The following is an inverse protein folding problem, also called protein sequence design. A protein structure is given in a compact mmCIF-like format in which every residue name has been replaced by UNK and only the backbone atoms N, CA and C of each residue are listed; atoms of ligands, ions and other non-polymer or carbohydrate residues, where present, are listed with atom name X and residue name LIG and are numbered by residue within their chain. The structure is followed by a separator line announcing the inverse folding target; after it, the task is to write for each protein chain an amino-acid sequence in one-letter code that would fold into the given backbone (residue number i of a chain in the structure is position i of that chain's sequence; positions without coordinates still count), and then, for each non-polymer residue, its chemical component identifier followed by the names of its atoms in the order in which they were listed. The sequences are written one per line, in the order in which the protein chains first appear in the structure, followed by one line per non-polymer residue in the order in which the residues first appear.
data_IF_878756219069
#
_entry.id   IF_878756219069
#
_cell.length_a   1.000
_cell.length_b   1.000
_cell.length_c   1.000
_cell.angle_alpha   90.00
_cell.angle_beta   90.00
_cell.angle_gamma   90.00
#
_symmetry.space_group_name_H-M   'P 1'
#
loop_
_entity.id
_entity.type
_entity.pdbx_description
1 polymer ?
#
# COMPACT_ATOMS: atom_id res chain seq x y z
N UNK A 1 0.08 -28.15 10.62
CA UNK A 1 0.92 -29.00 11.53
C UNK A 1 1.26 -27.81 13.18
N UNK A 2 0.87 -28.19 14.33
CA UNK A 2 1.08 -27.45 15.49
C UNK A 2 2.80 -27.37 15.85
N UNK A 3 2.37 -25.96 16.18
CA UNK A 3 4.17 -25.65 16.72
C UNK A 3 5.02 -27.06 17.61
N UNK A 4 4.13 -27.81 18.79
CA UNK A 4 4.38 -28.79 19.67
C UNK A 4 4.59 -29.62 18.78
N UNK A 5 3.98 -30.46 17.91
CA UNK A 5 4.15 -31.42 16.52
C UNK A 5 5.62 -31.14 15.98
N UNK A 6 5.96 -29.80 15.76
CA UNK A 6 6.99 -29.64 14.81
C UNK A 6 8.26 -29.85 15.91
N UNK A 7 8.19 -29.63 16.87
CA UNK A 7 8.80 -29.69 18.18
C UNK A 7 9.58 -31.26 18.61
N UNK A 8 8.33 -31.99 18.78
CA UNK A 8 8.02 -33.28 19.09
C UNK A 8 9.44 -34.12 17.42
N UNK A 9 8.72 -33.64 16.28
CA UNK A 9 9.66 -34.12 15.36
C UNK A 9 11.10 -34.36 15.56
N UNK A 10 11.71 -32.78 15.97
CA UNK A 10 13.01 -32.19 15.88
C UNK A 10 13.80 -33.39 16.96
N UNK A 11 12.73 -33.75 18.22
CA UNK A 11 13.50 -34.42 19.06
C UNK A 11 13.60 -35.91 18.71
N UNK A 12 13.43 -36.02 17.65
CA UNK A 12 13.92 -37.63 17.00
C UNK A 12 14.77 -37.49 16.06
N UNK A 13 15.56 -36.43 15.73
CA UNK A 13 16.60 -36.36 14.99
C UNK A 13 18.31 -35.77 15.89
N UNK A 14 19.23 -35.93 15.31
CA UNK A 14 20.25 -35.76 15.84
C UNK A 14 20.93 -33.76 15.95
N UNK A 15 21.82 -34.05 16.58
CA UNK A 15 21.83 -32.71 17.03
C UNK A 15 22.08 -32.00 15.57
N UNK A 16 22.90 -32.55 14.97
CA UNK A 16 23.30 -32.31 13.34
C UNK A 16 22.31 -32.06 12.50
N UNK A 17 21.47 -32.68 12.42
CA UNK A 17 20.61 -32.72 11.19
C UNK A 17 18.97 -31.31 11.98
N UNK A 18 19.65 -31.53 13.12
CA UNK A 18 18.67 -29.81 14.09
C UNK A 18 19.46 -28.96 13.63
N UNK A 19 20.77 -28.96 13.05
CA UNK A 19 21.18 -27.75 13.39
C UNK A 19 21.09 -27.51 11.63
N UNK A 20 20.99 -28.63 10.59
CA UNK A 20 21.02 -27.98 9.41
C UNK A 20 19.20 -27.41 9.06
N UNK A 21 18.69 -28.27 9.86
CA UNK A 21 17.16 -27.53 9.94
C UNK A 21 16.92 -26.19 10.11
N UNK A 22 17.59 -25.49 11.54
CA UNK A 22 17.52 -24.02 12.00
C UNK A 22 18.38 -23.64 10.21
N UNK A 23 19.38 -24.01 10.01
CA UNK A 23 19.87 -23.00 9.71
C UNK A 23 19.24 -23.18 7.86
N UNK A 24 18.67 -24.12 7.36
CA UNK A 24 17.57 -23.93 6.31
C UNK A 24 16.04 -23.13 7.03
N UNK A 25 16.10 -23.10 7.87
CA UNK A 25 14.95 -22.10 7.73
C UNK A 25 15.29 -20.48 8.15
N UNK A 26 16.55 -20.45 8.74
CA UNK A 26 16.75 -18.94 8.91
C UNK A 26 17.26 -18.77 7.50
N UNK A 27 18.21 -19.20 6.85
CA UNK A 27 17.99 -18.90 5.08
C UNK A 27 16.83 -18.53 4.16
N UNK A 28 15.88 -19.18 4.71
CA UNK A 28 14.35 -19.17 4.20
C UNK A 28 13.81 -17.70 4.53
N UNK A 29 14.10 -17.34 6.06
CA UNK A 29 13.41 -16.26 6.42
C UNK A 29 14.04 -15.22 6.16
N UNK A 30 15.62 -15.05 5.64
CA UNK A 30 16.23 -14.04 5.15
C UNK A 30 15.89 -14.26 4.17
N UNK A 31 15.16 -14.70 2.82
CA UNK A 31 15.24 -15.15 1.46
C UNK A 31 13.98 -14.30 1.80
N UNK A 32 13.00 -14.45 2.55
CA UNK A 32 11.18 -13.63 2.78
C UNK A 32 11.44 -12.74 2.63
N UNK A 33 12.31 -12.06 3.79
CA UNK A 33 12.62 -10.45 4.04
C UNK A 33 13.29 -9.65 3.03
N UNK A 34 14.00 -10.43 2.40
CA UNK A 34 14.78 -9.25 1.17
C UNK A 34 13.49 -9.10 0.03
N UNK A 35 13.05 -10.24 -0.21
CA UNK A 35 11.46 -10.29 -1.30
C UNK A 35 10.67 -9.62 -0.90
N UNK A 36 10.16 -9.30 0.57
CA UNK A 36 9.32 -8.15 0.97
C UNK A 36 9.86 -6.73 0.80
N UNK A 37 11.06 -6.61 0.94
CA UNK A 37 12.02 -5.30 0.75
C UNK A 37 12.01 -5.13 -0.76
N UNK A 38 12.16 -6.02 -1.64
CA UNK A 38 12.70 -5.91 -3.11
C UNK A 38 10.78 -5.77 -3.84
N UNK A 39 10.20 -6.34 -3.36
CA UNK A 39 8.27 -5.72 -3.30
C UNK A 39 7.52 -4.71 -3.46
N UNK A 40 8.39 -3.97 -1.95
CA UNK A 40 8.25 -2.96 -1.04
C UNK A 40 8.64 -1.72 -2.30
N UNK A 41 9.99 -1.92 -2.86
CA UNK A 41 10.84 -1.00 -3.68
C UNK A 41 9.71 -0.79 -4.63
N UNK A 42 9.90 -2.33 -5.74
CA UNK A 42 8.96 -2.44 -6.91
C UNK A 42 7.72 -1.19 -7.01
N UNK A 43 7.06 -1.41 -5.93
CA UNK A 43 5.48 -1.08 -5.74
C UNK A 43 5.39 0.20 -5.79
N UNK A 44 6.43 0.85 -4.62
CA UNK A 44 6.94 2.57 -4.95
C UNK A 44 7.22 3.15 -6.18
N UNK A 45 8.20 2.23 -7.09
CA UNK A 45 8.71 2.90 -8.45
C UNK A 45 7.58 2.35 -9.20
N UNK A 46 6.71 1.10 -9.22
CA UNK A 46 5.09 1.61 -10.18
C UNK A 46 4.24 2.64 -9.83
N UNK A 47 3.83 2.88 -8.91
CA UNK A 47 3.57 4.04 -8.08
C UNK A 47 3.58 5.35 -8.80
N UNK A 48 4.98 5.45 -8.62
CA UNK A 48 5.70 6.70 -8.87
C UNK A 48 5.45 7.28 -10.83
N UNK A 49 5.77 5.55 -11.20
CA UNK A 49 5.36 6.36 -12.88
C UNK A 49 4.32 6.37 -13.36
N UNK A 50 3.02 5.73 -12.66
CA UNK A 50 1.58 6.05 -12.32
C UNK A 50 0.88 7.52 -11.98
N UNK A 51 2.01 8.11 -10.94
CA UNK A 51 1.90 9.20 -10.65
C UNK A 51 1.99 10.01 -11.56
N UNK A 52 3.53 10.31 -12.10
CA UNK A 52 3.99 10.65 -13.10
C UNK A 52 3.01 10.88 -15.15
N UNK A 53 2.51 9.45 -15.12
CA UNK A 53 1.63 9.30 -16.10
C UNK A 53 0.64 10.06 -15.68
N UNK A 54 -0.21 10.29 -14.71
CA UNK A 54 -1.06 11.26 -14.47
C UNK A 54 -1.34 12.48 -14.42
N UNK A 55 -0.11 13.11 -14.42
CA UNK A 55 -0.01 14.69 -14.27
C UNK A 55 -0.79 14.99 -14.92
N UNK A 56 -0.50 14.77 -16.29
CA UNK A 56 -1.29 15.51 -17.90
C UNK A 56 -3.07 15.28 -17.59
N UNK A 57 -3.17 14.54 -17.12
CA UNK A 57 -4.92 14.60 -16.79
C UNK A 57 -5.42 16.00 -15.81
N UNK A 58 -4.19 16.07 -14.60
CA UNK A 58 -5.12 17.33 -13.83
C UNK A 58 -4.00 18.73 -14.64
N UNK A 59 -3.37 18.89 -15.24
CA UNK A 59 -3.23 20.10 -15.79
C UNK A 59 -3.71 20.76 -16.52
N UNK A 60 -4.26 21.99 -17.20
CA UNK A 60 -5.15 22.99 -17.54
C UNK A 60 -5.04 22.75 -19.05
N UNK A 61 -6.55 22.31 -19.03
CA UNK A 61 -7.15 21.23 -20.67
C UNK A 61 -6.55 19.95 -19.84
N UNK A 62 -6.28 19.51 -19.14
CA UNK A 62 -6.62 17.75 -19.03
C UNK A 62 -7.91 17.63 -18.37
N UNK A 63 -8.43 16.63 -18.63
CA UNK A 63 -9.85 16.22 -18.17
C UNK A 63 -10.29 16.04 -16.78
N UNK A 64 -9.10 15.74 -16.13
CA UNK A 64 -9.51 15.84 -14.16
C UNK A 64 -9.48 17.57 -13.60
N UNK A 65 -8.32 18.54 -15.28
CA UNK A 65 -8.19 20.28 -14.61
C UNK A 65 -9.50 20.68 -13.91
N UNK A 66 -10.53 20.75 -14.28
CA UNK A 66 -12.52 21.61 -13.68
C UNK A 66 -12.34 20.75 -12.76
N UNK A 67 -12.21 19.38 -12.48
CA UNK A 67 -12.55 19.22 -11.26
C UNK A 67 -11.95 19.04 -9.74
N UNK A 68 -10.74 19.44 -9.57
CA UNK A 68 -9.30 19.56 -9.11
C UNK A 68 -9.06 20.95 -8.94
N UNK A 69 -9.15 21.66 -9.74
CA UNK A 69 -8.71 23.48 -10.07
C UNK A 69 -8.78 24.23 -8.69
N UNK A 70 -7.76 24.40 -7.92
CA UNK A 70 -8.41 25.63 -7.15
C UNK A 70 -9.42 26.63 -7.09
N UNK A 71 -9.41 27.05 -8.43
CA UNK A 71 -10.33 27.62 -8.77
C UNK A 71 -11.88 27.32 -9.45
N UNK A 72 -12.08 25.85 -9.14
CA UNK A 72 -12.98 25.51 -9.40
C UNK A 72 -14.09 25.63 -8.35
N UNK A 73 -15.42 25.29 -8.80
CA UNK A 73 -16.58 25.42 -8.04
C UNK A 73 -16.03 24.31 -6.90
N UNK A 74 -16.50 25.04 -5.25
CA UNK A 74 -16.41 23.92 -4.35
C UNK A 74 -17.14 22.80 -4.69
N UNK A 75 -16.53 21.86 -3.99
CA UNK A 75 -17.31 20.28 -4.70
C UNK A 75 -17.90 20.17 -2.89
N UNK A 76 -19.74 19.77 -3.20
CA UNK A 76 -20.34 19.57 -1.98
C UNK A 76 -21.29 18.41 -2.33
N UNK A 77 -20.73 17.51 -0.76
CA UNK A 77 -20.94 15.82 -0.58
C UNK A 77 -23.45 15.93 -1.04
N UNK A 78 -23.78 17.01 -0.48
CA UNK A 78 -25.30 17.35 -0.95
C UNK A 78 -25.53 18.80 -1.65
N UNK A 79 -26.83 18.37 -1.38
CA UNK A 79 -27.56 19.64 -2.35
C UNK A 79 -27.98 20.43 -1.43
N UNK A 80 -28.02 19.63 0.13
CA UNK A 80 -28.68 20.55 1.17
C UNK A 80 -27.70 22.07 1.53
N UNK A 81 -26.00 21.06 1.51
CA UNK A 81 -25.47 21.31 1.75
C UNK A 81 -24.73 22.69 0.90
N UNK A 82 -24.68 22.36 -0.72
CA UNK A 82 -24.70 23.36 -1.48
C UNK A 82 -25.43 24.70 -1.27
N UNK A 83 -26.69 24.16 -1.21
CA UNK A 83 -28.09 25.47 -0.89
C UNK A 83 -27.37 26.45 0.70
N UNK A 84 -27.10 25.87 1.55
CA UNK A 84 -26.68 26.39 2.55
C UNK A 84 -25.51 26.85 2.93
N UNK A 85 -24.64 27.16 2.02
CA UNK A 85 -23.46 28.26 1.45
C UNK A 85 -23.78 29.62 0.85
N UNK A 86 -24.83 28.89 -0.68
CA UNK A 86 -25.20 30.10 -1.28
C UNK A 86 -26.52 31.58 -0.20
N UNK A 87 -26.60 31.11 0.80
CA UNK A 87 -27.58 31.58 1.93
C UNK A 87 -27.11 32.20 2.68
N UNK A 88 -26.35 33.68 2.67
CA UNK A 88 -25.94 34.75 3.25
C UNK A 88 -27.23 35.45 3.36
N UNK A 89 -27.97 35.04 4.07
CA UNK A 89 -29.41 35.72 4.47
C UNK A 89 -28.86 37.29 5.28
N UNK A 90 -28.50 38.40 4.68
CA UNK A 90 -29.12 39.41 5.14
C UNK A 90 -29.74 39.72 6.00
N UNK A 91 -30.17 40.00 7.16
CA UNK A 91 -31.03 39.82 8.26
C UNK A 91 -32.36 39.40 8.05
#
# INVERSE_FOLDING_TARGET
MTKTEILAALKNLTPEERLEIIETASRMMRDDIEQKAQRKVERKRKLRAAAEAAVPLYEPGGPLHDLWSPDSEPYFDSEEEYLSVGVKTNA
#
